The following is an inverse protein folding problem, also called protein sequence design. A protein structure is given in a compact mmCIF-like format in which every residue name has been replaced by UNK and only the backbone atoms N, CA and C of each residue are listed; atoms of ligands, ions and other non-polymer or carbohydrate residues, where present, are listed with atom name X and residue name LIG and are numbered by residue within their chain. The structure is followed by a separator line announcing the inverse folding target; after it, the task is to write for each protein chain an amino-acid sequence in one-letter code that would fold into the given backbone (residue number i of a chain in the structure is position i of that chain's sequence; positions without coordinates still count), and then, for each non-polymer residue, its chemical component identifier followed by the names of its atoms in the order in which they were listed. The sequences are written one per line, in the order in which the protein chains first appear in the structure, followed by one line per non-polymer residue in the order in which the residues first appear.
data_IF_453926841302
#
_entry.id   IF_453926841302
#
_cell.length_a   1.000
_cell.length_b   1.000
_cell.length_c   1.000
_cell.angle_alpha   90.00
_cell.angle_beta   90.00
_cell.angle_gamma   90.00
#
_symmetry.space_group_name_H-M   'P 1'
#
loop_
_entity.id
_entity.type
_entity.pdbx_description
1 polymer ?
#
# COMPACT_ATOMS: atom_id res chain seq x y z
N UNK A 1 -32.78 34.49 -47.76
CA UNK A 1 -32.95 33.59 -46.82
C UNK A 1 -32.05 32.83 -46.30
N UNK A 2 -30.52 32.99 -47.03
CA UNK A 2 -29.42 32.08 -46.59
C UNK A 2 -28.76 32.42 -45.42
N UNK A 3 -28.41 33.46 -44.48
CA UNK A 3 -27.06 33.83 -43.91
C UNK A 3 -28.31 33.60 -42.34
N UNK A 4 -29.48 33.30 -41.85
CA UNK A 4 -29.53 33.43 -41.07
C UNK A 4 -29.66 31.86 -40.17
N UNK A 5 -29.94 31.08 -41.02
CA UNK A 5 -29.61 29.49 -40.63
C UNK A 5 -27.87 29.18 -40.44
N UNK A 6 -26.96 29.85 -40.84
CA UNK A 6 -25.81 29.73 -40.37
C UNK A 6 -25.67 30.02 -39.29
N UNK A 7 -26.12 31.26 -38.02
CA UNK A 7 -25.59 31.69 -37.15
C UNK A 7 -26.37 31.12 -35.87
N UNK A 8 -27.22 29.79 -36.72
CA UNK A 8 -28.22 29.41 -35.87
C UNK A 8 -27.37 27.64 -35.75
N UNK A 9 -26.44 27.13 -36.11
CA UNK A 9 -26.07 26.17 -36.55
C UNK A 9 -24.40 26.55 -35.95
N UNK A 10 -23.99 27.71 -35.88
CA UNK A 10 -23.05 27.87 -34.99
C UNK A 10 -23.14 28.39 -33.72
N UNK A 11 -24.11 28.83 -33.23
CA UNK A 11 -24.20 29.04 -32.01
C UNK A 11 -24.69 27.37 -31.26
N UNK A 12 -25.69 26.63 -31.87
CA UNK A 12 -25.77 25.28 -31.34
C UNK A 12 -24.24 24.41 -31.54
N UNK A 13 -23.77 24.72 -32.44
CA UNK A 13 -22.30 23.93 -32.38
C UNK A 13 -21.44 24.70 -31.06
N UNK A 14 -21.06 25.88 -30.82
CA UNK A 14 -20.94 26.23 -29.63
C UNK A 14 -20.83 25.60 -28.70
N UNK A 15 -22.76 25.66 -28.05
CA UNK A 15 -23.66 25.09 -27.33
C UNK A 15 -22.65 24.23 -26.54
N UNK A 16 -22.71 23.20 -27.83
CA UNK A 16 -22.54 21.23 -27.71
C UNK A 16 -21.07 21.32 -27.37
N UNK A 17 -20.25 22.15 -27.61
CA UNK A 17 -18.98 22.20 -27.49
C UNK A 17 -18.78 22.71 -26.28
N UNK A 18 -19.06 23.74 -25.70
CA UNK A 18 -19.27 24.13 -24.11
C UNK A 18 -19.70 23.18 -23.24
N UNK A 19 -20.72 22.81 -23.45
CA UNK A 19 -21.49 20.92 -22.83
C UNK A 19 -20.45 20.34 -22.25
N UNK A 20 -19.87 19.88 -23.80
CA UNK A 20 -18.98 18.39 -23.96
C UNK A 20 -17.96 19.14 -22.80
N UNK A 21 -17.11 20.24 -22.74
CA UNK A 21 -16.28 20.74 -21.97
C UNK A 21 -16.37 20.75 -20.60
N UNK A 22 -17.58 20.96 -20.24
CA UNK A 22 -17.95 20.99 -18.71
C UNK A 22 -17.75 19.60 -18.60
N UNK A 23 -18.84 18.58 -19.70
CA UNK A 23 -18.61 16.94 -18.88
C UNK A 23 -17.31 16.49 -18.86
N UNK A 24 -16.15 17.10 -19.65
CA UNK A 24 -14.94 16.24 -19.53
C UNK A 24 -14.17 16.93 -18.08
N UNK A 25 -14.66 18.32 -17.70
CA UNK A 25 -13.78 18.97 -16.53
C UNK A 25 -14.47 18.34 -15.60
N UNK A 26 -16.02 18.07 -15.66
CA UNK A 26 -16.63 17.29 -14.30
C UNK A 26 -16.37 15.88 -14.52
N UNK A 27 -15.53 15.28 -14.94
CA UNK A 27 -15.56 14.13 -15.04
C UNK A 27 -13.87 14.02 -14.39
N UNK A 28 -13.10 14.87 -14.97
CA UNK A 28 -11.72 15.47 -14.27
C UNK A 28 -11.66 15.24 -13.10
N UNK A 29 -12.67 16.50 -12.26
CA UNK A 29 -13.05 17.28 -11.23
C UNK A 29 -13.06 16.14 -10.27
N UNK A 30 -14.17 15.02 -10.23
CA UNK A 30 -14.51 13.63 -9.88
C UNK A 30 -13.71 12.56 -9.98
N UNK A 31 -12.58 12.62 -10.53
CA UNK A 31 -11.53 11.56 -10.62
C UNK A 31 -10.62 12.48 -9.86
N UNK A 32 -10.41 13.31 -9.85
CA UNK A 32 -9.43 14.09 -8.97
C UNK A 32 -10.16 14.71 -7.19
N UNK A 33 -11.14 13.93 -7.13
CA UNK A 33 -11.62 14.52 -5.52
C UNK A 33 -11.91 13.26 -4.97
N UNK A 34 -11.66 12.06 -5.30
CA UNK A 34 -11.81 11.14 -5.06
C UNK A 34 -10.77 10.92 -3.68
N UNK A 35 -9.65 11.60 -3.80
CA UNK A 35 -8.92 12.20 -2.45
C UNK A 35 -9.52 12.03 -1.26
N UNK A 36 -10.03 11.39 -0.43
CA UNK A 36 -10.67 11.72 0.82
C UNK A 36 -8.98 12.20 1.39
N UNK A 37 -9.47 13.00 2.24
CA UNK A 37 -8.27 13.79 2.98
C UNK A 37 -8.25 12.86 4.08
N UNK A 38 -7.11 12.85 4.16
CA UNK A 38 -6.42 11.39 4.96
C UNK A 38 -6.39 12.45 6.54
N UNK A 39 -7.48 11.18 7.52
CA UNK A 39 -7.69 11.68 8.94
C UNK A 39 -6.48 12.34 9.07
N UNK A 40 -5.85 13.20 9.71
CA UNK A 40 -4.45 13.43 10.16
C UNK A 40 -4.29 11.95 11.13
N UNK A 41 -3.35 11.11 10.81
CA UNK A 41 -2.54 10.12 11.51
C UNK A 41 -1.82 11.08 12.44
N UNK A 42 -1.94 10.68 13.98
CA UNK A 42 -1.43 11.26 14.84
C UNK A 42 -0.43 10.66 15.42
N UNK A 43 0.74 10.68 15.48
CA UNK A 43 1.76 9.68 16.19
C UNK A 43 2.41 10.09 17.32
N UNK A 44 2.03 9.72 18.38
CA UNK A 44 2.85 9.79 19.90
C UNK A 44 2.46 9.45 21.15
N UNK A 45 3.05 9.38 22.15
CA UNK A 45 2.55 8.40 23.55
C UNK A 45 1.14 8.38 23.76
N UNK A 46 0.45 9.50 23.52
CA UNK A 46 -0.75 9.17 23.49
C UNK A 46 -2.17 8.35 22.44
N UNK A 47 -1.24 8.29 21.48
CA UNK A 47 -1.85 7.59 20.27
C UNK A 47 -0.95 5.79 20.36
N UNK A 48 -1.89 4.48 19.39
CA UNK A 48 -1.60 3.64 19.96
C UNK A 48 -0.06 2.91 18.53
N UNK A 49 0.52 2.01 19.02
CA UNK A 49 2.11 2.36 18.50
C UNK A 49 2.37 2.09 16.51
N UNK A 50 2.50 3.06 16.10
CA UNK A 50 2.55 2.62 14.38
C UNK A 50 3.78 1.87 14.17
N UNK A 51 3.25 0.68 13.04
CA UNK A 51 4.40 -0.03 12.78
C UNK A 51 4.78 -0.01 10.97
N UNK A 52 5.87 -0.26 11.17
CA UNK A 52 6.49 -0.16 9.58
C UNK A 52 6.63 -1.66 9.09
N UNK A 53 6.17 -2.56 8.25
CA UNK A 53 6.10 -3.56 7.88
C UNK A 53 6.84 -3.55 6.41
N UNK A 54 7.91 -4.70 6.36
CA UNK A 54 8.78 -5.29 5.22
C UNK A 54 8.04 -6.68 5.36
N UNK A 55 7.35 -6.60 3.90
CA UNK A 55 7.02 -7.77 3.27
C UNK A 55 7.57 -8.19 2.18
N UNK A 56 8.36 -9.25 2.46
CA UNK A 56 9.40 -9.89 1.24
C UNK A 56 8.64 -11.23 0.83
N UNK A 57 8.89 -11.62 -0.91
CA UNK A 57 8.57 -12.77 -0.75
C UNK A 57 9.77 -13.13 -2.29
N UNK A 58 9.36 -14.40 -2.64
CA UNK A 58 9.69 -14.61 -4.08
C UNK A 58 9.57 -15.04 -5.22
N UNK A 59 9.39 -15.61 -6.43
CA UNK A 59 9.27 -16.02 -7.53
C UNK A 59 8.14 -16.59 -7.41
N UNK A 60 6.87 -16.12 -7.98
CA UNK A 60 5.21 -16.87 -7.69
C UNK A 60 4.76 -16.22 -6.25
N UNK A 61 5.43 -15.46 -5.53
CA UNK A 61 4.48 -15.50 -4.09
C UNK A 61 3.56 -13.82 -3.90
N UNK A 62 3.43 -13.34 -5.11
CA UNK A 62 2.93 -12.17 -5.72
C UNK A 62 1.18 -12.09 -4.96
N UNK A 63 0.95 -13.20 -5.15
CA UNK A 63 -1.06 -13.26 -4.31
C UNK A 63 -0.84 -13.58 -3.26
N UNK A 64 0.15 -14.40 -2.06
CA UNK A 64 0.73 -14.66 -0.67
C UNK A 64 0.76 -13.36 0.06
N UNK A 65 1.90 -12.80 -0.69
CA UNK A 65 1.88 -10.89 -0.34
C UNK A 65 1.04 -10.71 -0.50
N UNK A 66 0.09 -10.05 -1.53
CA UNK A 66 -0.82 -9.45 -1.60
C UNK A 66 -1.74 -10.13 -0.35
N UNK A 67 -2.07 -11.20 -0.55
CA UNK A 67 -3.02 -11.66 0.27
C UNK A 67 -2.62 -11.19 1.97
N UNK A 68 -1.33 -11.57 2.36
CA UNK A 68 -0.72 -11.01 3.86
C UNK A 68 -1.08 -9.46 3.91
N UNK A 69 -0.40 -8.33 2.57
CA UNK A 69 -0.37 -7.44 3.03
C UNK A 69 -2.09 -6.91 3.07
N UNK A 70 -2.71 -7.47 2.82
CA UNK A 70 -4.62 -7.45 3.01
C UNK A 70 -5.07 -7.25 4.34
N UNK A 71 -4.33 -8.70 5.15
CA UNK A 71 -5.00 -8.77 6.25
C UNK A 71 -3.97 -7.95 7.41
N UNK A 72 -2.72 -8.02 7.51
CA UNK A 72 -2.22 -6.84 7.96
C UNK A 72 -2.78 -5.23 7.37
N UNK A 73 -3.45 -4.42 7.27
CA UNK A 73 -3.43 -3.57 6.33
C UNK A 73 -4.17 -2.54 7.23
N UNK A 74 -3.53 -1.70 7.89
CA UNK A 74 -4.18 -0.58 8.42
C UNK A 74 -3.84 1.06 8.43
N UNK A 75 -4.49 1.80 8.05
CA UNK A 75 -4.12 3.01 7.41
C UNK A 75 -2.63 4.13 8.33
N UNK A 76 -2.85 3.31 9.23
CA UNK A 76 -1.36 3.86 10.36
C UNK A 76 -0.53 4.02 10.00
N UNK A 77 -0.08 2.10 9.32
CA UNK A 77 0.81 1.76 9.53
C UNK A 77 1.83 1.45 7.82
N UNK A 78 2.97 1.94 7.73
CA UNK A 78 3.75 1.90 7.05
C UNK A 78 4.05 0.85 6.00
N UNK A 79 3.71 0.39 4.56
CA UNK A 79 3.99 -1.14 4.27
C UNK A 79 5.37 -0.93 2.92
N UNK A 80 6.23 -2.14 2.81
CA UNK A 80 7.24 -2.01 1.72
C UNK A 80 7.28 -3.50 1.44
N UNK A 81 6.60 -3.24 0.73
CA UNK A 81 6.46 -4.68 -0.23
C UNK A 81 7.39 -5.02 -1.29
N UNK A 82 8.16 -6.08 -1.21
CA UNK A 82 9.52 -6.52 -2.11
C UNK A 82 9.26 -7.88 -2.50
N UNK A 83 9.57 -7.55 -3.85
CA UNK A 83 9.90 -9.47 -4.48
C UNK A 83 11.44 -9.65 -5.08
N UNK A 84 11.61 -10.57 -4.73
CA UNK A 84 13.23 -11.09 -4.57
C UNK A 84 13.66 -10.82 -6.17
N UNK A 85 15.41 -11.12 -6.64
CA UNK A 85 15.42 -10.88 -8.30
C UNK A 85 15.19 -11.96 -9.01
N UNK A 86 14.75 -12.96 -8.52
CA UNK A 86 14.06 -14.42 -8.89
C UNK A 86 12.69 -14.07 -9.49
N UNK A 87 11.53 -12.90 -9.37
CA UNK A 87 10.47 -12.41 -9.88
C UNK A 87 10.38 -11.75 -11.10
N UNK A 88 10.10 -11.80 -11.86
CA UNK A 88 9.79 -10.59 -13.22
C UNK A 88 9.54 -9.61 -12.78
N UNK A 89 10.04 -8.84 -13.93
CA UNK A 89 9.35 -6.87 -13.69
C UNK A 89 8.18 -6.62 -13.83
N UNK A 90 7.56 -7.99 -14.69
CA UNK A 90 5.81 -7.72 -15.01
C UNK A 90 5.24 -8.05 -13.74
N UNK A 91 5.65 -9.85 -12.99
CA UNK A 91 5.47 -9.48 -11.76
C UNK A 91 5.14 -8.46 -10.62
N UNK A 92 6.02 -7.89 -10.56
CA UNK A 92 6.43 -6.78 -9.74
C UNK A 92 5.75 -5.62 -9.69
N UNK A 93 5.61 -5.34 -11.46
CA UNK A 93 4.32 -3.96 -12.09
C UNK A 93 3.63 -4.40 -11.46
N UNK A 94 2.89 -5.72 -12.13
CA UNK A 94 1.64 -6.00 -11.59
C UNK A 94 0.88 -6.52 -10.14
N UNK A 95 2.26 -6.40 -9.33
CA UNK A 95 1.75 -6.27 -7.67
C UNK A 95 1.74 -4.59 -7.24
N UNK A 96 2.33 -3.98 -7.85
CA UNK A 96 2.25 -2.69 -7.60
C UNK A 96 0.80 -1.86 -8.00
N UNK A 97 0.43 -2.48 -9.53
CA UNK A 97 -0.62 -3.00 -9.61
C UNK A 97 -2.08 -2.99 -8.58
N UNK A 98 -2.17 -3.77 -8.51
CA UNK A 98 -2.88 -4.52 -7.58
C UNK A 98 -2.50 -3.19 -5.72
N UNK A 99 -1.86 -3.23 -5.59
CA UNK A 99 -1.68 -2.72 -4.25
C UNK A 99 -2.20 -1.29 -4.73
N UNK A 100 -1.96 -0.25 -5.68
CA UNK A 100 -2.37 0.61 -6.07
C UNK A 100 -4.06 0.95 -6.56
N UNK A 101 -4.14 -0.38 -6.61
CA UNK A 101 -5.77 -0.62 -6.97
C UNK A 101 -6.69 -0.46 -5.13
N UNK A 102 -6.01 -0.82 -4.32
CA UNK A 102 -6.67 -1.02 -3.13
C UNK A 102 -7.26 0.98 -2.79
N UNK A 103 -8.38 1.09 -3.01
CA UNK A 103 -8.80 1.95 -2.45
C UNK A 103 -8.16 3.26 -0.93
N UNK A 104 -8.09 2.26 -0.01
CA UNK A 104 -7.46 2.35 1.21
C UNK A 104 -6.14 3.12 1.17
N UNK A 105 -5.35 2.53 0.34
CA UNK A 105 -3.91 2.34 -0.13
C UNK A 105 -3.29 3.72 -0.82
N UNK A 106 -4.69 3.99 -1.74
CA UNK A 106 -4.43 5.15 -2.40
C UNK A 106 -4.97 6.69 -1.74
N UNK A 107 -5.88 6.41 -0.81
CA UNK A 107 -6.23 7.67 -0.01
C UNK A 107 -5.13 7.98 0.95
N UNK A 108 -4.39 7.13 1.82
CA UNK A 108 -3.22 7.25 2.54
C UNK A 108 -2.01 6.99 1.88
N UNK A 109 -1.64 6.91 0.44
CA UNK A 109 -0.69 6.70 0.29
C UNK A 109 0.36 5.87 1.19
N UNK A 110 0.23 4.56 1.72
CA UNK A 110 1.06 4.13 3.04
C UNK A 110 1.49 2.91 2.94
N UNK A 111 1.61 2.43 1.50
CA UNK A 111 1.90 1.28 0.83
C UNK A 111 3.15 1.28 -0.62
N UNK A 112 4.37 0.63 -0.66
CA UNK A 112 4.96 0.70 -1.69
C UNK A 112 6.21 -0.14 -2.11
N UNK A 113 6.03 -0.62 -3.19
CA UNK A 113 6.65 -1.87 -3.76
C UNK A 113 8.04 -1.05 -4.30
N UNK A 114 8.99 -1.78 -3.77
CA UNK A 114 9.98 -1.69 -4.06
C UNK A 114 11.03 -2.39 -5.85
N UNK A 115 11.40 -1.52 -6.72
CA UNK A 115 11.87 -1.59 -7.35
C UNK A 115 13.01 -2.19 -8.02
N UNK A 116 13.54 -2.06 -7.22
CA UNK A 116 15.27 -2.31 -6.83
C UNK A 116 15.37 -4.09 -6.54
N UNK A 117 15.66 -4.78 -7.26
CA UNK A 117 15.35 -6.27 -7.00
C UNK A 117 16.69 -6.79 -6.06
N UNK A 118 16.88 -7.74 -5.05
CA UNK A 118 17.91 -8.26 -4.21
C UNK A 118 17.46 -9.89 -4.24
N UNK A 119 18.77 -10.02 -4.48
CA UNK A 119 18.28 -11.96 -4.54
C UNK A 119 18.27 -11.96 -2.81
N UNK A 120 16.90 -12.70 -2.68
CA UNK A 120 16.59 -13.17 -1.05
C UNK A 120 16.89 -14.77 -1.16
N UNK A 121 18.16 -15.01 -0.53
CA UNK A 121 18.56 -16.64 -0.35
C UNK A 121 18.29 -16.68 0.91
N UNK A 122 17.91 -17.81 1.13
CA UNK A 122 17.32 -17.97 2.94
C UNK A 122 18.90 -18.88 3.28
N UNK A 123 18.60 -17.49 4.62
CA UNK A 123 20.04 -17.78 5.22
C UNK A 123 21.56 -17.25 4.86
N UNK A 124 21.07 -16.20 4.00
CA UNK A 124 22.36 -15.66 3.35
C UNK A 124 22.60 -13.80 3.36
N UNK A 125 23.62 -13.63 3.46
CA UNK A 125 24.08 -12.34 3.98
C UNK A 125 23.22 -11.33 2.66
N UNK A 126 22.86 -11.32 2.24
CA UNK A 126 21.95 -10.92 1.16
C UNK A 126 21.03 -10.69 1.36
N UNK A 127 20.03 -11.31 2.56
CA UNK A 127 19.05 -11.18 3.35
C UNK A 127 18.91 -9.86 3.98
N UNK A 128 19.78 -10.34 5.15
CA UNK A 128 20.33 -9.42 5.73
C UNK A 128 20.18 -7.78 5.18
N UNK A 129 20.81 -7.73 4.33
CA UNK A 129 21.82 -6.74 3.25
C UNK A 129 20.05 -5.94 3.03
N UNK A 130 19.14 -6.71 2.55
CA UNK A 130 17.64 -6.66 1.81
C UNK A 130 16.82 -5.68 3.06
N UNK A 131 16.87 -6.49 4.46
CA UNK A 131 15.86 -5.77 5.93
C UNK A 131 16.83 -4.46 6.07
N UNK A 132 17.91 -4.56 6.08
CA UNK A 132 18.90 -3.62 6.44
C UNK A 132 18.24 -2.11 5.49
N UNK A 133 18.15 -2.55 4.08
CA UNK A 133 18.01 -1.75 3.33
C UNK A 133 16.27 -0.84 3.11
N UNK A 134 15.78 -1.83 3.69
CA UNK A 134 14.05 -1.78 3.76
C UNK A 134 14.10 -0.85 4.51
N UNK A 135 14.59 -0.87 6.08
CA UNK A 135 14.44 -0.14 6.98
C UNK A 135 15.23 1.15 7.16
N UNK A 136 16.47 1.53 6.54
CA UNK A 136 17.00 2.44 5.77
C UNK A 136 15.93 3.52 4.62
N UNK A 137 15.29 2.79 3.83
CA UNK A 137 14.37 3.33 3.04
C UNK A 137 13.05 3.78 3.81
N UNK A 138 12.50 2.92 4.56
CA UNK A 138 11.34 3.08 5.42
C UNK A 138 12.17 4.88 6.41
N UNK A 139 13.23 4.86 7.40
CA UNK A 139 13.51 5.73 7.74
C UNK A 139 13.29 6.95 6.98
N UNK A 140 13.79 6.94 5.70
CA UNK A 140 13.57 8.20 5.23
C UNK A 140 12.60 9.15 4.64
N UNK A 141 11.38 8.02 3.79
CA UNK A 141 10.27 7.93 3.67
C UNK A 141 9.57 8.54 4.78
N UNK A 142 9.44 8.03 6.44
CA UNK A 142 8.77 8.15 6.81
C UNK A 142 9.42 7.34 8.82
N UNK A 143 9.01 8.75 9.61
CA UNK A 143 10.19 8.13 10.58
C UNK A 143 8.92 8.36 12.01
N UNK A 144 7.60 8.42 11.53
CA UNK A 144 7.07 8.20 12.85
C UNK A 144 6.36 6.70 13.16
N UNK A 145 6.69 5.42 12.81
CA UNK A 145 6.96 4.56 13.22
C UNK A 145 7.61 4.25 14.06
N UNK A 146 7.24 3.15 15.23
CA UNK A 146 8.04 3.09 16.64
C UNK A 146 8.72 1.81 16.40
N UNK A 147 7.85 0.58 15.71
CA UNK A 147 8.21 -0.72 15.26
C UNK A 147 8.76 -0.99 13.67
N UNK A 148 9.50 -1.42 13.07
CA UNK A 148 9.66 -2.16 12.16
C UNK A 148 9.88 -3.91 12.55
N UNK A 149 8.81 -4.47 11.60
CA UNK A 149 8.34 -5.53 11.52
C UNK A 149 8.70 -6.82 10.39
N UNK A 150 9.19 -7.64 10.13
CA UNK A 150 10.05 -8.17 8.78
C UNK A 150 9.03 -9.62 8.68
N UNK A 151 8.37 -9.86 7.57
CA UNK A 151 7.15 -10.49 7.16
C UNK A 151 8.05 -11.57 5.96
N UNK A 152 7.79 -12.79 5.56
CA UNK A 152 7.84 -13.49 4.35
C UNK A 152 6.27 -13.43 3.80
N UNK A 153 6.48 -13.95 2.76
CA UNK A 153 5.41 -14.77 1.79
C UNK A 153 4.07 -15.67 2.37
N UNK A 154 4.81 -16.61 2.88
CA UNK A 154 4.59 -17.59 4.02
C UNK A 154 3.91 -17.11 5.06
N UNK A 155 4.38 -16.29 5.90
CA UNK A 155 3.69 -15.84 7.38
C UNK A 155 2.21 -15.28 7.32
N UNK A 156 1.35 -15.66 8.10
CA UNK A 156 -0.14 -14.91 8.77
C UNK A 156 -0.41 -14.26 9.43
N UNK A 157 -0.67 -13.20 10.00
CA UNK A 157 -1.57 -12.96 11.22
C UNK A 157 -2.95 -14.11 11.70
N UNK A 158 -2.61 -14.33 13.05
CA UNK A 158 -3.10 -15.00 13.47
C UNK A 158 -4.34 -14.32 14.35
N UNK A 159 -4.09 -13.15 14.97
CA UNK A 159 -4.64 -12.35 15.38
C UNK A 159 -4.59 -11.03 14.92
N UNK A 160 -6.24 -10.42 14.85
CA UNK A 160 -6.35 -9.12 14.45
C UNK A 160 -5.66 -7.78 15.26
N UNK A 161 -4.60 -6.77 14.27
CA UNK A 161 -4.42 -5.38 15.00
C UNK A 161 -5.07 -4.64 16.08
N UNK A 162 -6.54 -4.71 15.80
CA UNK A 162 -7.37 -4.14 15.99
C UNK A 162 -8.20 -4.23 17.28
N UNK A 163 -8.06 -5.47 17.95
CA UNK A 163 -8.43 -6.26 19.47
C UNK A 163 -8.67 -5.14 20.34
N UNK A 164 -9.67 -4.92 20.46
CA UNK A 164 -10.27 -4.69 21.96
C UNK A 164 -9.50 -5.50 23.09
N UNK A 165 -8.70 -5.32 23.76
CA UNK A 165 -8.14 -5.92 25.02
C UNK A 165 -9.30 -6.13 25.87
N UNK A 166 -10.11 -7.20 25.59
CA UNK A 166 -10.89 -7.97 26.19
C UNK A 166 -11.01 -9.02 27.30
N UNK A 167 -9.84 -9.51 27.20
CA UNK A 167 -8.91 -9.93 27.79
C UNK A 167 -7.81 -9.21 28.28
N UNK A 168 -7.46 -9.15 29.30
CA UNK A 168 -6.32 -8.28 30.52
C UNK A 168 -4.89 -8.44 29.62
N UNK A 169 -4.80 -8.69 28.81
CA UNK A 169 -3.91 -8.96 27.42
C UNK A 169 -2.96 -7.16 27.23
N UNK A 170 -1.72 -6.78 27.85
CA UNK A 170 -1.41 -5.16 27.89
C UNK A 170 -0.61 -5.24 26.46
N UNK A 171 -0.58 -3.95 25.50
CA UNK A 171 -0.19 -3.72 24.42
C UNK A 171 1.04 -4.04 24.21
N UNK A 172 1.89 -4.72 24.94
CA UNK A 172 3.04 -5.72 24.74
C UNK A 172 3.00 -7.36 24.11
N UNK A 173 1.35 -7.91 24.95
CA UNK A 173 0.90 -9.09 24.37
C UNK A 173 0.30 -8.83 23.51
N UNK A 174 -0.63 -7.93 23.16
CA UNK A 174 -0.87 -8.11 21.13
C UNK A 174 0.34 -8.15 20.59
N UNK A 175 1.42 -7.71 20.93
CA UNK A 175 2.76 -7.83 20.01
C UNK A 175 3.33 -9.13 20.02
N UNK A 176 3.43 -10.03 20.96
CA UNK A 176 3.98 -11.29 20.95
C UNK A 176 2.61 -12.28 20.46
N UNK A 177 1.26 -11.74 20.54
CA UNK A 177 0.35 -12.55 19.44
C UNK A 177 0.05 -12.18 18.59
N UNK A 178 1.05 -11.70 17.79
CA UNK A 178 1.93 -11.68 16.34
C UNK A 178 2.72 -12.51 16.21
N UNK A 179 2.07 -13.81 17.02
CA UNK A 179 3.30 -14.92 16.77
C UNK A 179 3.19 -15.18 14.94
N UNK A 180 4.46 -14.10 14.84
CA UNK A 180 5.15 -14.53 13.57
C UNK A 180 5.97 -16.07 13.26
N UNK A 181 5.18 -17.04 12.69
CA UNK A 181 5.42 -18.25 12.47
C UNK A 181 6.44 -18.16 11.49
N UNK A 182 7.57 -17.59 11.99
CA UNK A 182 8.76 -17.66 11.02
C UNK A 182 9.51 -18.99 11.28
N UNK A 183 9.81 -20.10 10.81
CA UNK A 183 10.30 -20.88 10.41
C UNK A 183 11.46 -21.47 12.17
N UNK A 184 10.39 -22.20 12.29
CA UNK A 184 11.09 -23.51 13.07
C UNK A 184 10.38 -24.43 12.64
N UNK A 185 9.77 -25.21 11.68
CA UNK A 185 9.45 -26.35 11.07
C UNK A 185 9.77 -26.41 9.57
N UNK A 186 11.02 -27.09 9.61
CA UNK A 186 11.80 -28.04 7.99
C UNK A 186 10.43 -28.50 8.05
N UNK A 187 10.41 -28.79 6.25
CA UNK A 187 11.24 -30.29 5.81
C UNK A 187 11.73 -29.61 4.16
#
# INVERSE_FOLDING_TARGET
MGAERRWLFTLFSAAMASLFLVLLFSIYAFSSFGGTFPTPIHHGPHHPPSFAYYISGSRGDRSQIFRLFLAVYHPRNRYLLHLGAEASDDERMALAAQVAAVPAVRSFGNADVTWKPSRLTHMGASDIASILRAASVLLKVDSGWDWFITLGASDYPLITQDGKPSFGLSQSDLIFGLLIFCDVWSK
#
